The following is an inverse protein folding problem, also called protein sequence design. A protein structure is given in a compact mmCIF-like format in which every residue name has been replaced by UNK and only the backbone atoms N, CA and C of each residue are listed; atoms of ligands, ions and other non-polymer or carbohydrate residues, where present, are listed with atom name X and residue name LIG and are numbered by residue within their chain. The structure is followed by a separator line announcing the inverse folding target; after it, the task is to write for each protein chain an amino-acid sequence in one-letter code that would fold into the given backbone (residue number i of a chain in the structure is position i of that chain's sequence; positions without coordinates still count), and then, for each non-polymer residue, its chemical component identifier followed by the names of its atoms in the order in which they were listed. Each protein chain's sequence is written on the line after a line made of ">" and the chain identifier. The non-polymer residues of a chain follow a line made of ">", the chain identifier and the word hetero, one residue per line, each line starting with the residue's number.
data_IF_671832434239
#
_entry.id   IF_671832434239
#
_cell.length_a   1.000
_cell.length_b   1.000
_cell.length_c   1.000
_cell.angle_alpha   90.00
_cell.angle_beta   90.00
_cell.angle_gamma   90.00
#
_symmetry.space_group_name_H-M   'P 1'
#
loop_
_entity.id
_entity.type
_entity.pdbx_description
1 polymer ?
#
# COMPACT_ATOMS: atom_id res chain seq x y z
N UNK A 1 11.69 3.56 -12.65
CA UNK A 1 10.48 4.83 -13.16
C UNK A 1 9.42 4.38 -12.92
N UNK A 2 8.64 3.28 -13.56
CA UNK A 2 7.37 2.62 -13.29
C UNK A 2 7.32 3.06 -11.88
N UNK A 3 7.58 2.09 -10.72
CA UNK A 3 7.66 1.80 -9.29
C UNK A 3 7.34 3.51 -8.70
N UNK A 4 8.43 3.58 -8.64
CA UNK A 4 8.12 5.41 -8.51
C UNK A 4 6.80 6.40 -8.74
N UNK A 5 6.46 6.10 -10.06
CA UNK A 5 5.37 6.54 -10.64
C UNK A 5 3.93 5.24 -10.02
N UNK A 6 4.37 4.60 -9.35
CA UNK A 6 3.17 3.83 -8.61
C UNK A 6 2.94 4.78 -7.53
N UNK A 7 4.28 4.28 -6.78
CA UNK A 7 3.91 4.88 -5.80
C UNK A 7 3.24 6.65 -5.37
N UNK A 8 3.67 7.19 -6.10
CA UNK A 8 2.33 8.67 -6.40
C UNK A 8 1.31 7.91 -6.51
N UNK A 9 1.36 7.60 -7.43
CA UNK A 9 -0.55 7.36 -7.78
C UNK A 9 -1.01 6.49 -6.51
N UNK A 10 -0.66 5.47 -5.71
CA UNK A 10 -1.14 5.18 -4.24
C UNK A 10 -1.15 6.71 -3.64
N UNK A 11 -0.35 7.32 -3.37
CA UNK A 11 -0.25 8.35 -2.55
C UNK A 11 -1.82 9.20 -2.79
N UNK A 12 -1.23 9.50 -4.21
CA UNK A 12 -2.59 10.64 -4.29
C UNK A 12 -4.29 9.81 -4.08
N UNK A 13 -4.10 8.30 -4.60
CA UNK A 13 -5.36 7.61 -4.07
C UNK A 13 -5.66 7.67 -2.58
N UNK A 14 -4.87 7.81 -1.56
CA UNK A 14 -4.85 7.81 -0.43
C UNK A 14 -5.34 9.60 -0.07
N UNK A 15 -4.62 10.37 -0.42
CA UNK A 15 -5.20 12.14 -0.38
C UNK A 15 -6.41 11.96 -1.05
N UNK A 16 -7.34 11.37 -1.79
CA UNK A 16 -8.21 11.75 -2.57
C UNK A 16 -9.17 11.02 -1.59
N UNK A 17 -9.00 10.01 -1.45
CA UNK A 17 -9.87 9.05 -0.37
C UNK A 17 -10.08 9.33 0.76
N UNK A 18 -9.47 10.38 1.57
CA UNK A 18 -9.17 11.47 2.72
C UNK A 18 -9.99 12.43 2.62
N UNK A 19 -9.56 13.33 1.04
CA UNK A 19 -10.63 14.57 1.21
C UNK A 19 -11.81 13.99 0.89
N UNK A 20 -12.55 13.37 -0.23
CA UNK A 20 -13.19 12.19 -0.37
C UNK A 20 -14.44 12.14 0.89
N UNK A 21 -13.95 11.78 1.75
CA UNK A 21 -14.25 10.96 3.10
C UNK A 21 -14.94 12.56 4.06
N UNK A 22 -13.59 13.38 4.33
CA UNK A 22 -13.55 14.45 4.94
C UNK A 22 -15.15 15.64 4.57
N UNK A 23 -14.91 15.68 3.10
CA UNK A 23 -15.91 16.69 2.29
C UNK A 23 -17.40 15.80 1.66
N UNK A 24 -17.45 14.72 2.08
CA UNK A 24 -18.64 13.93 1.45
C UNK A 24 -19.46 13.98 0.24
N UNK A 25 -18.36 14.24 -0.93
CA UNK A 25 -18.59 13.70 -2.20
C UNK A 25 -19.77 12.47 -2.36
N UNK A 26 -20.93 13.11 -3.36
CA UNK A 26 -21.31 12.22 -4.03
C UNK A 26 -21.44 11.38 -5.25
N UNK A 27 -22.32 10.35 -5.61
CA UNK A 27 -22.37 9.75 -6.68
C UNK A 27 -21.18 8.60 -6.87
N UNK A 28 -20.28 8.90 -7.54
CA UNK A 28 -19.19 7.59 -7.60
C UNK A 28 -18.14 7.58 -7.22
N UNK A 29 -17.38 8.94 -7.19
CA UNK A 29 -16.38 9.03 -6.17
C UNK A 29 -16.77 9.09 -4.52
N UNK A 30 -17.92 9.16 -4.42
CA UNK A 30 -18.26 9.07 -2.71
C UNK A 30 -17.80 7.55 -2.50
N UNK A 31 -17.47 6.70 -3.33
CA UNK A 31 -17.03 4.97 -3.13
C UNK A 31 -15.93 4.93 -2.37
N UNK A 32 -15.11 6.31 -3.17
CA UNK A 32 -13.45 6.18 -2.97
C UNK A 32 -13.14 5.78 -1.74
N UNK A 33 -13.52 6.40 -0.47
CA UNK A 33 -13.13 5.49 1.00
C UNK A 33 -13.50 4.30 1.01
N UNK A 34 -14.46 3.84 1.11
CA UNK A 34 -14.91 2.57 0.94
C UNK A 34 -13.90 2.04 -0.04
N UNK A 35 -13.81 2.02 -0.97
CA UNK A 35 -12.11 1.33 -2.04
C UNK A 35 -10.93 1.45 -1.41
N UNK A 36 -10.44 2.55 -0.99
CA UNK A 36 -9.50 2.33 0.31
C UNK A 36 -9.70 2.12 1.27
N UNK A 37 -10.74 1.41 1.97
CA UNK A 37 -10.48 0.61 3.12
C UNK A 37 -10.66 -0.64 2.40
N UNK A 38 -10.83 -1.27 1.32
CA UNK A 38 -10.65 -2.22 0.29
C UNK A 38 -8.91 -2.55 0.41
N UNK A 39 -8.50 -1.77 -0.51
CA UNK A 39 -6.87 -1.39 -0.51
C UNK A 39 -6.01 -1.67 0.86
N UNK A 40 -6.79 -1.08 2.35
CA UNK A 40 -5.83 -1.35 3.12
C UNK A 40 -5.96 -2.62 3.51
N UNK A 41 -7.13 -3.10 3.66
CA UNK A 41 -7.47 -4.72 3.60
C UNK A 41 -6.46 -5.38 2.93
N UNK A 42 -6.44 -4.90 1.42
CA UNK A 42 -5.47 -6.31 1.02
C UNK A 42 -3.65 -5.65 1.42
N UNK A 43 -3.51 -4.01 1.78
CA UNK A 43 -2.05 -3.76 2.41
C UNK A 43 -1.69 -4.66 3.49
N UNK A 44 -2.61 -4.57 4.23
CA UNK A 44 -2.34 -5.31 5.99
C UNK A 44 -2.24 -6.91 5.58
N UNK A 45 -2.95 -7.65 4.63
CA UNK A 45 -2.40 -9.10 4.32
C UNK A 45 -1.00 -9.07 3.83
N UNK A 46 -0.51 -8.25 2.64
CA UNK A 46 0.53 -7.78 2.19
C UNK A 46 1.57 -7.99 3.42
N UNK A 47 1.52 -7.31 4.70
CA UNK A 47 2.19 -6.73 5.57
C UNK A 47 2.23 -8.02 6.16
N UNK A 48 1.29 -8.70 6.50
CA UNK A 48 1.27 -10.40 7.29
C UNK A 48 2.20 -11.10 5.91
N UNK A 49 1.90 -11.15 5.17
CA UNK A 49 2.59 -12.15 3.91
C UNK A 49 4.50 -11.87 4.19
N UNK A 50 4.74 -10.51 3.84
CA UNK A 50 5.64 -9.72 4.57
C UNK A 50 6.66 -10.28 5.78
N UNK A 51 5.80 -10.03 6.79
CA UNK A 51 6.30 -10.69 8.17
C UNK A 51 6.33 -11.97 8.59
N UNK A 52 5.55 -12.55 7.81
CA UNK A 52 5.83 -14.23 7.63
C UNK A 52 7.02 -14.57 7.09
N UNK A 53 7.17 -14.46 5.79
CA UNK A 53 8.02 -14.97 4.89
C UNK A 53 9.78 -13.87 4.29
N UNK A 54 9.24 -12.80 4.71
CA UNK A 54 10.24 -11.89 4.39
C UNK A 54 11.14 -11.09 5.51
N UNK A 55 11.04 -11.12 6.71
CA UNK A 55 10.68 -10.32 8.02
C UNK A 55 12.07 -10.33 8.32
N UNK A 56 13.09 -11.56 7.83
CA UNK A 56 14.55 -11.67 7.99
C UNK A 56 15.39 -11.20 7.27
N UNK A 57 15.13 -10.88 6.01
CA UNK A 57 15.65 -10.64 4.89
C UNK A 57 15.42 -8.99 4.81
N UNK A 58 15.01 -8.35 5.80
CA UNK A 58 15.03 -6.74 5.77
C UNK A 58 15.93 -6.53 7.39
N UNK A 59 16.31 -5.74 7.11
CA UNK A 59 17.55 -4.43 7.75
C UNK A 59 16.31 -3.55 8.98
N UNK A 60 15.20 -3.25 8.51
CA UNK A 60 14.26 -2.51 9.20
C UNK A 60 12.68 -2.97 8.68
N UNK A 61 12.22 -4.27 9.11
CA UNK A 61 11.44 -5.18 9.46
C UNK A 61 9.73 -3.42 9.70
N UNK A 62 10.22 -2.65 11.13
CA UNK A 62 9.03 -2.00 11.36
C UNK A 62 8.96 -0.74 10.26
N UNK A 63 9.78 -0.37 9.14
CA UNK A 63 9.54 0.64 8.26
C UNK A 63 9.08 -0.12 7.34
N UNK A 64 9.55 -1.23 6.97
CA UNK A 64 9.18 -1.85 5.49
C UNK A 64 7.55 -2.32 5.61
N UNK A 65 7.09 -2.53 6.99
CA UNK A 65 5.66 -3.20 6.85
C UNK A 65 5.10 -1.95 6.94
N UNK A 66 5.62 -0.44 7.26
CA UNK A 66 4.97 1.20 7.07
C UNK A 66 4.91 1.04 5.84
N UNK A 67 6.20 0.81 4.91
CA UNK A 67 5.75 1.37 3.60
C UNK A 67 4.71 -0.28 2.71
N UNK A 68 4.76 -1.06 3.02
CA UNK A 68 4.23 -1.87 2.34
C UNK A 68 2.35 -1.80 2.74
N UNK A 69 2.17 -1.05 3.94
CA UNK A 69 0.81 -0.66 4.33
C UNK A 69 0.64 0.52 3.76
N UNK A 70 1.43 1.24 2.95
CA UNK A 70 0.97 2.30 2.28
C UNK A 70 1.19 2.61 1.00
N UNK A 71 1.99 1.17 0.47
CA UNK A 71 2.40 1.19 -0.61
C UNK A 71 2.49 0.62 -1.45
N UNK A 72 1.76 -0.60 -0.81
CA UNK A 72 1.47 -2.17 -1.01
C UNK A 72 2.42 -3.11 -1.82
N UNK A 73 1.90 -3.90 -2.71
CA UNK A 73 3.04 -4.68 -3.64
C UNK A 73 4.33 -3.98 -4.20
N UNK A 74 4.00 -2.46 -4.60
CA UNK A 74 5.00 -1.65 -5.18
C UNK A 74 6.37 -1.05 -4.34
N UNK A 75 6.40 -1.65 -2.68
CA UNK A 75 7.41 -1.99 -1.89
C UNK A 75 7.58 -3.31 -1.29
N UNK A 76 6.77 -4.59 -1.23
CA UNK A 76 6.59 -5.57 -1.12
C UNK A 76 7.80 -6.41 -2.70
N UNK A 77 7.37 -6.04 -3.59
CA UNK A 77 8.16 -5.99 -4.81
C UNK A 77 9.72 -6.68 -4.60
N UNK A 78 10.34 -5.76 -3.93
CA UNK A 78 11.63 -5.46 -3.68
C UNK A 78 12.41 -6.85 -2.89
N UNK A 79 11.80 -7.53 -2.10
CA UNK A 79 11.72 -8.88 -1.23
C UNK A 79 11.74 -10.22 -2.65
N UNK A 80 10.57 -9.92 -2.95
CA UNK A 80 10.17 -10.87 -3.95
C UNK A 80 11.24 -11.36 -5.03
N UNK A 81 11.66 -9.91 -5.58
CA UNK A 81 12.99 -10.23 -6.98
C UNK A 81 13.83 -10.50 -6.19
N UNK A 82 14.43 -9.75 -4.85
CA UNK A 82 15.71 -10.98 -4.21
C UNK A 82 15.84 -12.10 -4.16
N UNK A 83 14.65 -12.40 -3.49
CA UNK A 83 14.56 -13.98 -2.96
C UNK A 83 14.69 -14.86 -4.42
N UNK A 84 14.24 -14.49 -5.52
CA UNK A 84 14.09 -15.30 -6.54
C UNK A 84 15.33 -14.95 -7.33
N UNK A 85 16.15 -14.81 -6.67
CA UNK A 85 18.04 -14.87 -7.52
C UNK A 85 18.74 -15.90 -6.33
#
# INVERSE_FOLDING_TARGET
>A
MLIVLNKLATLIFWLLALLVWSQGWGGYLGWLPVMALVVLGVHVLEVLYFWVAFRKDSQNPLADAVQILVFGIFHLRRFIEVRAQ
#
